data_IF_148105414154
#
_entry.id   IF_148105414154
#
_cell.length_a   1.000
_cell.length_b   1.000
_cell.length_c   1.000
_cell.angle_alpha   90.00
_cell.angle_beta   90.00
_cell.angle_gamma   90.00
#
_symmetry.space_group_name_H-M   'P 1'
#
loop_
_entity.id
_entity.type
_entity.pdbx_description
1 polymer ?
#
# COMPACT_ATOMS: atom_id res chain seq x y z
N UNK A 1 29.90 13.01 -15.02
CA UNK A 1 28.49 12.20 -15.93
C UNK A 1 28.65 10.78 -15.85
N UNK A 2 27.89 10.18 -15.23
CA UNK A 2 27.58 8.94 -15.26
C UNK A 2 26.98 8.45 -16.56
N UNK A 3 28.04 7.93 -17.36
CA UNK A 3 27.70 7.22 -18.62
C UNK A 3 26.24 6.07 -18.40
N UNK A 4 25.34 6.45 -19.21
CA UNK A 4 24.36 5.05 -18.87
C UNK A 4 24.67 4.00 -19.99
N UNK A 5 24.79 2.66 -18.97
CA UNK A 5 25.53 1.52 -19.43
C UNK A 5 24.13 0.70 -20.45
N UNK A 6 24.31 0.39 -21.32
CA UNK A 6 23.54 -0.27 -22.34
C UNK A 6 22.90 -1.46 -21.56
N UNK A 7 21.29 -1.65 -21.56
CA UNK A 7 20.91 -2.86 -20.73
C UNK A 7 19.79 -3.45 -21.92
N UNK A 8 20.27 -4.30 -21.87
CA UNK A 8 19.53 -5.20 -22.71
C UNK A 8 18.35 -5.84 -21.75
N UNK A 9 17.43 -5.30 -21.71
CA UNK A 9 16.42 -5.49 -20.78
C UNK A 9 15.03 -5.19 -21.05
N UNK A 10 13.48 -5.86 -21.14
CA UNK A 10 12.82 -5.29 -21.06
C UNK A 10 12.06 -4.35 -20.27
N UNK A 11 11.98 -3.16 -21.22
CA UNK A 11 11.68 -2.20 -20.45
C UNK A 11 10.04 -1.40 -19.95
N UNK A 12 10.01 -1.58 -18.38
CA UNK A 12 8.43 -1.80 -18.35
C UNK A 12 8.35 -0.16 -17.71
N UNK A 13 7.00 -0.05 -17.57
CA UNK A 13 6.56 1.43 -16.80
C UNK A 13 7.46 2.04 -15.86
N UNK A 14 8.04 1.18 -14.63
CA UNK A 14 8.66 1.40 -13.42
C UNK A 14 10.27 1.83 -14.44
N UNK A 15 10.72 1.11 -14.80
CA UNK A 15 11.86 1.08 -15.74
C UNK A 15 11.97 2.69 -16.28
N UNK A 16 11.12 2.91 -17.32
CA UNK A 16 11.32 3.68 -18.12
C UNK A 16 10.81 5.20 -17.21
N UNK A 17 10.19 5.13 -16.37
CA UNK A 17 10.16 6.49 -14.95
C UNK A 17 11.78 6.85 -14.45
N UNK A 18 12.30 5.46 -14.29
CA UNK A 18 13.76 5.92 -13.67
C UNK A 18 14.58 6.15 -15.06
N UNK A 19 14.52 5.67 -16.00
CA UNK A 19 15.09 6.33 -17.48
C UNK A 19 15.21 8.02 -17.74
N UNK A 20 13.87 8.23 -17.49
CA UNK A 20 13.20 9.70 -17.39
C UNK A 20 13.84 10.41 -16.35
N UNK A 21 13.22 9.94 -14.99
CA UNK A 21 14.38 10.66 -14.05
C UNK A 21 15.71 10.78 -14.21
N UNK A 22 16.63 9.90 -14.25
CA UNK A 22 18.13 9.66 -14.69
C UNK A 22 18.28 10.75 -15.61
N UNK A 23 17.29 11.17 -16.91
CA UNK A 23 17.37 11.94 -17.97
C UNK A 23 17.29 13.22 -17.55
N UNK A 24 16.35 13.73 -16.72
CA UNK A 24 16.19 14.75 -15.96
C UNK A 24 17.55 15.23 -15.17
N UNK A 25 18.03 14.68 -14.69
CA UNK A 25 19.07 15.05 -13.60
C UNK A 25 20.72 15.27 -14.18
N UNK A 26 20.34 14.29 -15.20
CA UNK A 26 22.17 14.28 -16.10
C UNK A 26 22.23 15.06 -17.01
N UNK A 27 21.18 15.92 -18.01
CA UNK A 27 21.52 16.38 -19.12
C UNK A 27 20.33 17.69 -18.84
N UNK A 28 20.23 18.58 -19.38
CA UNK A 28 19.46 19.85 -19.57
C UNK A 28 17.61 19.32 -19.40
N UNK A 29 16.89 20.30 -19.10
CA UNK A 29 15.44 19.97 -19.71
C UNK A 29 14.86 19.75 -20.91
N UNK A 30 15.48 20.37 -21.70
CA UNK A 30 15.68 20.32 -22.98
C UNK A 30 15.84 19.16 -23.66
N UNK A 31 16.88 18.86 -23.60
CA UNK A 31 17.59 17.38 -24.22
C UNK A 31 16.75 16.20 -23.79
N UNK A 32 15.99 16.23 -22.06
CA UNK A 32 15.18 15.21 -21.91
C UNK A 32 13.55 15.07 -22.26
N UNK A 33 13.02 16.53 -22.86
CA UNK A 33 12.62 16.45 -23.75
C UNK A 33 12.30 15.88 -24.85
N UNK A 34 13.41 15.76 -25.41
CA UNK A 34 13.68 15.78 -26.99
C UNK A 34 13.66 14.13 -26.31
N UNK A 35 14.48 13.21 -25.89
CA UNK A 35 14.14 11.98 -25.49
C UNK A 35 13.17 11.49 -25.16
N UNK A 36 12.18 12.00 -24.48
CA UNK A 36 10.58 11.72 -24.18
C UNK A 36 9.93 11.38 -25.27
N UNK A 37 10.23 12.64 -26.36
CA UNK A 37 9.38 13.03 -27.88
C UNK A 37 9.80 11.24 -28.60
N UNK A 38 11.08 11.37 -28.86
CA UNK A 38 11.61 10.17 -29.48
C UNK A 38 11.14 8.74 -28.91
N UNK A 39 11.01 8.64 -27.73
CA UNK A 39 10.64 7.36 -26.98
C UNK A 39 9.09 7.42 -27.63
N UNK A 40 8.50 8.40 -27.33
CA UNK A 40 6.75 8.70 -27.38
C UNK A 40 6.66 8.03 -29.44
N UNK A 41 7.45 8.66 -30.23
CA UNK A 41 7.47 8.41 -31.31
C UNK A 41 7.53 6.99 -31.22
N UNK A 42 9.03 6.19 -31.05
CA UNK A 42 9.51 4.88 -31.45
C UNK A 42 8.08 3.79 -31.17
N UNK A 43 7.46 4.27 -29.58
CA UNK A 43 6.20 3.90 -29.02
C UNK A 43 4.97 3.46 -30.54
N UNK A 44 4.43 4.58 -30.53
CA UNK A 44 3.79 4.46 -31.66
C UNK A 44 3.85 4.05 -33.29
N UNK A 45 5.49 4.21 -34.01
CA UNK A 45 5.78 3.33 -34.67
C UNK A 45 5.59 1.87 -34.41
N UNK A 46 6.20 1.23 -33.48
CA UNK A 46 6.38 -0.05 -33.44
C UNK A 46 5.05 -0.49 -33.23
N UNK A 47 3.92 0.10 -32.18
CA UNK A 47 2.72 -0.33 -32.35
C UNK A 47 1.90 -0.44 -33.21
N UNK A 48 2.05 0.47 -33.77
CA UNK A 48 1.07 0.60 -35.41
C UNK A 48 1.78 -0.41 -36.48
N UNK A 49 2.98 -0.98 -36.19
CA UNK A 49 3.52 -2.19 -36.80
C UNK A 49 3.41 -3.35 -36.22
N UNK A 50 3.16 -3.48 -35.48
CA UNK A 50 2.45 -4.64 -34.83
C UNK A 50 1.24 -5.11 -34.67
N UNK A 51 0.52 -3.86 -35.07
CA UNK A 51 -1.06 -4.02 -34.93
C UNK A 51 -1.66 -5.43 -34.03
N UNK A 52 -1.61 -4.94 -33.13
CA UNK A 52 -1.80 -5.56 -31.53
C UNK A 52 -3.24 -5.44 -31.25
N UNK A 53 -4.10 -6.31 -31.39
CA UNK A 53 -5.87 -6.44 -31.71
C UNK A 53 -5.84 -8.07 -30.20
N UNK A 54 -7.44 -7.92 -30.07
CA UNK A 54 -7.68 -8.91 -29.22
C UNK A 54 -8.65 -9.70 -29.57
N UNK A 55 -8.86 -10.93 -29.53
CA UNK A 55 -9.50 -11.96 -29.99
C UNK A 55 -9.92 -12.54 -29.21
N UNK A 56 -11.31 -13.58 -29.22
CA UNK A 56 -10.85 -14.88 -27.49
C UNK A 56 -10.31 -16.03 -27.21
N UNK A 57 -9.51 -16.12 -28.28
CA UNK A 57 -8.74 -17.28 -28.16
C UNK A 57 -7.14 -16.20 -27.55
N UNK A 58 -6.89 -15.73 -27.83
CA UNK A 58 -6.16 -14.90 -26.39
C UNK A 58 -6.39 -15.02 -24.90
N UNK A 59 -7.14 -15.43 -24.75
CA UNK A 59 -7.58 -15.13 -23.55
C UNK A 59 -7.84 -16.76 -23.09
N UNK A 60 -6.39 -17.18 -22.75
CA UNK A 60 -6.36 -18.59 -22.79
C UNK A 60 -6.39 -19.04 -20.97
N UNK A 61 -7.08 -19.81 -20.59
CA UNK A 61 -7.31 -20.27 -19.94
C UNK A 61 -6.39 -21.34 -18.97
N UNK A 62 -5.66 -21.09 -18.04
CA UNK A 62 -4.77 -22.40 -17.24
C UNK A 62 -5.30 -23.54 -17.04
N UNK A 63 -4.49 -24.33 -17.24
CA UNK A 63 -4.91 -25.52 -16.44
C UNK A 63 -5.19 -25.56 -15.13
N UNK A 64 -4.37 -25.62 -14.48
CA UNK A 64 -4.03 -24.70 -12.70
C UNK A 64 -5.68 -24.33 -12.05
N UNK A 65 -6.58 -23.68 -12.83
CA UNK A 65 -7.23 -22.90 -12.39
C UNK A 65 -8.87 -24.21 -12.11
N UNK A 66 -8.89 -25.27 -12.38
CA UNK A 66 -9.90 -26.22 -12.35
C UNK A 66 -9.02 -26.84 -10.47
N UNK A 67 -7.70 -27.21 -10.65
CA UNK A 67 -7.24 -27.71 -9.24
C UNK A 67 -7.12 -26.79 -8.52
N UNK A 68 -6.81 -25.40 -8.06
CA UNK A 68 -6.81 -24.45 -7.20
C UNK A 68 -8.19 -24.42 -6.94
N UNK A 69 -9.35 -24.35 -7.73
CA UNK A 69 -10.81 -24.20 -7.63
C UNK A 69 -11.41 -25.58 -6.71
N UNK A 70 -10.99 -26.51 -6.98
CA UNK A 70 -11.16 -27.91 -5.96
C UNK A 70 -10.68 -27.64 -4.88
N UNK A 71 -9.48 -27.38 -4.58
CA UNK A 71 -8.35 -27.44 -3.41
C UNK A 71 -9.59 -26.40 -2.12
N UNK A 72 -10.06 -25.48 -2.78
CA UNK A 72 -10.38 -24.43 -2.38
C UNK A 72 -11.70 -24.64 -2.03
N UNK A 73 -12.94 -25.48 -2.48
CA UNK A 73 -13.86 -26.03 -2.45
C UNK A 73 -13.39 -27.13 -1.07
N UNK A 74 -12.56 -27.96 -1.30
CA UNK A 74 -12.29 -29.13 -0.24
C UNK A 74 -12.43 -28.57 0.77
N UNK A 75 -11.36 -27.02 1.34
CA UNK A 75 -11.21 -26.23 2.43
C UNK A 75 -12.48 -25.93 2.74
N UNK A 76 -12.98 -25.37 2.26
CA UNK A 76 -14.29 -24.90 2.47
C UNK A 76 -15.53 -25.75 3.40
N UNK A 77 -15.82 -27.15 2.42
CA UNK A 77 -16.08 -28.20 2.95
C UNK A 77 -15.94 -28.80 4.49
N UNK A 78 -14.51 -28.42 4.82
CA UNK A 78 -13.42 -29.05 5.79
C UNK A 78 -13.98 -27.94 6.89
N UNK A 79 -13.78 -26.33 6.88
CA UNK A 79 -14.49 -25.32 7.50
C UNK A 79 -16.24 -25.65 7.56
N UNK A 80 -16.99 -25.85 6.86
CA UNK A 80 -18.48 -26.34 7.33
C UNK A 80 -18.24 -27.12 8.57
N UNK A 81 -17.65 -28.58 8.10
CA UNK A 81 -17.77 -29.78 9.05
C UNK A 81 -17.64 -29.20 10.17
N UNK A 82 -16.15 -28.60 10.58
CA UNK A 82 -16.26 -27.98 11.72
C UNK A 82 -16.72 -27.24 12.16
N UNK A 83 -17.34 -26.78 11.46
CA UNK A 83 -18.47 -25.66 12.05
C UNK A 83 -19.46 -26.38 12.36
N UNK A 84 -20.30 -27.35 11.87
CA UNK A 84 -21.38 -28.17 12.37
C UNK A 84 -21.31 -29.17 13.99
N UNK A 85 -19.72 -29.05 13.87
CA UNK A 85 -19.46 -29.99 15.06
C UNK A 85 -19.30 -29.12 16.26
N UNK A 86 -19.67 -27.30 16.40
CA UNK A 86 -19.90 -26.42 16.81
C UNK A 86 -18.25 -25.91 17.43
N UNK A 87 -17.20 -26.23 16.42
CA UNK A 87 -15.81 -25.90 17.34
C UNK A 87 -15.70 -24.52 16.90
N UNK A 88 -16.05 -23.87 15.88
CA UNK A 88 -15.95 -22.71 15.48
C UNK A 88 -17.62 -21.92 15.29
N UNK A 89 -17.29 -20.26 15.37
CA UNK A 89 -18.39 -19.41 15.35
C UNK A 89 -19.12 -19.48 13.79
N UNK A 90 -20.15 -18.74 13.25
CA UNK A 90 -20.81 -18.43 12.18
C UNK A 90 -19.72 -17.47 11.54
N UNK A 91 -19.55 -16.43 12.61
CA UNK A 91 -18.23 -15.04 11.68
C UNK A 91 -17.07 -15.75 11.22
N UNK A 92 -16.24 -16.70 12.41
CA UNK A 92 -15.23 -17.47 12.05
C UNK A 92 -15.48 -18.21 10.91
N UNK A 93 -16.33 -18.78 10.76
CA UNK A 93 -16.56 -19.64 9.32
C UNK A 93 -16.91 -18.66 7.96
N UNK A 94 -17.60 -18.16 7.93
CA UNK A 94 -17.81 -16.50 7.00
C UNK A 94 -16.22 -16.08 6.68
N UNK A 95 -15.48 -15.73 7.97
CA UNK A 95 -14.37 -15.12 7.61
C UNK A 95 -13.34 -16.19 6.90
N UNK A 96 -13.23 -17.53 7.27
CA UNK A 96 -12.42 -18.25 6.53
C UNK A 96 -12.73 -18.15 4.99
N UNK A 97 -14.05 -18.28 4.91
CA UNK A 97 -14.66 -18.28 3.93
C UNK A 97 -14.45 -17.30 2.72
N UNK A 98 -14.10 -16.02 3.07
CA UNK A 98 -13.52 -15.06 2.39
C UNK A 98 -12.14 -15.54 2.58
N UNK A 99 -11.40 -15.11 3.47
CA UNK A 99 -10.07 -15.86 3.18
C UNK A 99 -9.32 -16.68 2.40
N UNK A 100 -10.08 -18.06 2.41
CA UNK A 100 -9.78 -18.73 1.27
C UNK A 100 -10.42 -18.79 -0.11
N UNK A 101 -11.49 -17.86 -0.67
CA UNK A 101 -11.19 -17.36 -1.60
C UNK A 101 -10.56 -15.85 -2.28
N UNK A 102 -10.33 -15.01 -1.19
CA UNK A 102 -9.29 -13.96 -1.14
C UNK A 102 -7.97 -14.65 -1.80
N UNK A 103 -7.49 -15.65 -1.49
CA UNK A 103 -5.92 -16.09 -0.84
C UNK A 103 -6.00 -16.93 -2.39
N UNK A 104 -6.95 -17.51 -2.96
CA UNK A 104 -6.90 -18.36 -4.11
C UNK A 104 -7.27 -17.43 -5.40
N UNK A 105 -7.67 -16.23 -5.20
CA UNK A 105 -8.02 -15.93 -6.34
C UNK A 105 -6.50 -14.99 -6.76
N UNK A 106 -5.81 -14.59 -5.44
CA UNK A 106 -4.53 -14.01 -5.78
C UNK A 106 -3.30 -14.61 -6.36
N UNK A 107 -3.51 -16.19 -5.87
CA UNK A 107 -2.61 -16.97 -5.93
C UNK A 107 -3.17 -17.51 -7.96
N UNK A 108 -4.13 -17.53 -8.08
CA UNK A 108 -4.44 -17.79 -9.71
C UNK A 108 -4.04 -16.64 -10.56
N UNK A 109 -4.11 -15.22 -9.79
CA UNK A 109 -3.40 -13.96 -10.24
C UNK A 109 -1.82 -14.36 -10.80
N UNK A 110 -1.30 -14.89 -9.71
CA UNK A 110 0.60 -14.76 -10.05
C UNK A 110 0.49 -16.41 -10.60
N UNK A 111 -0.29 -16.84 -10.90
CA UNK A 111 -0.24 -18.35 -11.92
C UNK A 111 -0.22 -18.17 -12.96
N UNK A 112 -1.73 -16.92 -13.32
CA UNK A 112 -2.17 -16.59 -14.90
C UNK A 112 -0.42 -16.08 -15.50
N UNK A 113 0.04 -14.80 -14.92
CA UNK A 113 1.52 -14.47 -15.28
C UNK A 113 2.37 -15.17 -15.33
N UNK A 114 2.60 -16.10 -14.49
CA UNK A 114 3.64 -16.96 -14.37
C UNK A 114 3.57 -17.96 -15.96
N UNK A 115 2.46 -18.03 -16.39
CA UNK A 115 1.94 -18.86 -17.32
C UNK A 115 1.93 -17.84 -18.45
N UNK A 116 2.01 -16.68 -18.55
CA UNK A 116 1.67 -16.02 -19.65
C UNK A 116 3.08 -15.45 -20.11
N UNK A 117 3.57 -15.44 -18.98
CA UNK A 117 5.09 -15.30 -19.06
C UNK A 117 6.09 -16.51 -19.58
N UNK A 118 5.59 -17.57 -19.56
CA UNK A 118 6.14 -18.54 -19.64
C UNK A 118 6.18 -19.12 -21.06
N UNK A 119 4.60 -19.34 -21.30
CA UNK A 119 4.53 -19.85 -22.44
C UNK A 119 3.96 -19.55 -23.88
N UNK A 120 3.03 -17.90 -23.53
CA UNK A 120 2.94 -17.10 -24.22
C UNK A 120 3.11 -15.78 -24.03
N UNK A 121 4.48 -15.42 -24.30
CA UNK A 121 4.73 -14.09 -24.01
C UNK A 121 4.28 -13.02 -24.84
N UNK A 122 4.11 -13.67 -26.21
CA UNK A 122 3.58 -12.49 -27.54
C UNK A 122 2.22 -12.44 -27.38
N UNK A 123 1.22 -12.80 -26.31
CA UNK A 123 -0.27 -12.78 -25.88
C UNK A 123 -0.45 -10.92 -26.06
N UNK A 124 -1.16 -10.50 -26.94
CA UNK A 124 -2.01 -9.22 -26.89
C UNK A 124 -2.22 -8.70 -25.80
N UNK A 125 -3.25 -9.82 -24.71
CA UNK A 125 -3.58 -9.01 -23.49
C UNK A 125 -2.29 -9.14 -22.23
N UNK A 126 -1.50 -9.65 -22.57
CA UNK A 126 -0.51 -9.71 -21.50
C UNK A 126 0.23 -8.66 -21.90
N UNK A 127 0.84 -8.27 -23.45
CA UNK A 127 1.66 -7.29 -23.68
C UNK A 127 0.86 -5.85 -23.24
N UNK A 128 -0.02 -6.09 -23.39
CA UNK A 128 -0.83 -4.65 -22.85
C UNK A 128 -0.99 -4.49 -21.46
N UNK A 129 -1.59 -5.09 -20.78
CA UNK A 129 -1.48 -5.19 -19.46
C UNK A 129 -0.05 -5.20 -17.99
N UNK A 130 1.09 -5.82 -18.49
CA UNK A 130 2.13 -6.36 -18.60
C UNK A 130 3.15 -4.61 -18.54
N UNK A 131 3.17 -4.07 -19.90
CA UNK A 131 3.55 -2.56 -20.06
C UNK A 131 2.85 -1.58 -19.11
N UNK A 132 1.76 -1.45 -19.05
CA UNK A 132 0.88 -0.98 -17.94
C UNK A 132 0.45 0.50 -19.16
N UNK A 133 0.30 0.00 -20.68
CA UNK A 133 -0.34 0.66 -21.39
C UNK A 133 -1.84 1.00 -21.54
N UNK A 134 -2.41 -0.13 -21.34
CA UNK A 134 -3.82 -0.51 -20.69
C UNK A 134 -4.54 -1.25 -20.40
N UNK A 135 -5.31 -1.65 -19.24
CA UNK A 135 -5.56 -2.24 -18.26
C UNK A 135 -4.90 -2.83 -17.40
N UNK A 136 -4.96 -3.64 -16.28
CA UNK A 136 -4.45 -4.22 -15.11
C UNK A 136 -4.46 -5.45 -14.87
N UNK A 137 -3.43 -6.15 -14.38
CA UNK A 137 -3.40 -7.65 -13.86
C UNK A 137 -4.31 -7.96 -13.64
N UNK A 138 -5.22 -7.28 -12.22
CA UNK A 138 -6.25 -7.60 -11.82
C UNK A 138 -7.81 -7.59 -12.88
N UNK A 139 -7.76 -7.11 -13.82
CA UNK A 139 -8.82 -6.73 -15.25
C UNK A 139 -8.50 -8.27 -15.54
N UNK A 140 -7.29 -8.55 -16.05
CA UNK A 140 -6.94 -9.80 -16.65
C UNK A 140 -7.70 -11.08 -15.71
N UNK A 141 -7.06 -11.21 -14.69
CA UNK A 141 -7.93 -11.67 -13.50
C UNK A 141 -9.16 -12.36 -14.10
N UNK A 142 -10.41 -11.84 -14.23
CA UNK A 142 -11.24 -11.15 -14.38
C UNK A 142 -11.80 -12.15 -15.77
N UNK A 143 -10.74 -11.87 -16.87
CA UNK A 143 -10.98 -12.28 -18.57
C UNK A 143 -11.11 -13.87 -18.02
N UNK A 144 -9.60 -14.28 -17.36
CA UNK A 144 -9.06 -15.38 -17.59
C UNK A 144 -9.04 -15.97 -16.60
N UNK A 145 -9.27 -15.36 -15.08
CA UNK A 145 -9.06 -16.49 -14.22
C UNK A 145 -10.70 -16.77 -13.87
N UNK A 146 -11.05 -16.06 -12.00
CA UNK A 146 -12.00 -16.07 -11.53
C UNK A 146 -12.56 -14.40 -11.13
N UNK A 147 -13.55 -14.28 -11.18
CA UNK A 147 -14.00 -12.76 -10.95
C UNK A 147 -13.57 -12.39 -9.58
N UNK A 148 -14.24 -13.65 -8.62
CA UNK A 148 -14.06 -13.40 -7.15
C UNK A 148 -15.49 -13.61 -6.37
N UNK A 149 -15.24 -12.64 -5.31
CA UNK A 149 -15.90 -12.13 -4.37
C UNK A 149 -16.36 -10.85 -4.55
N UNK A 150 -17.80 -10.89 -4.47
CA UNK A 150 -18.63 -9.56 -5.14
C UNK A 150 -19.54 -8.97 -3.74
N UNK A 151 -19.50 -7.59 -3.91
CA UNK A 151 -20.10 -7.34 -2.38
C UNK A 151 -21.71 -7.08 -2.88
N UNK A 152 -22.48 -7.18 -1.93
CA UNK A 152 -23.95 -6.61 -1.82
C UNK A 152 -24.24 -5.49 -2.22
N UNK A 153 -25.77 -4.73 -2.52
CA UNK A 153 -25.75 -3.47 -2.25
C UNK A 153 -25.63 -2.85 -0.79
N UNK A 154 -26.09 -3.42 0.23
CA UNK A 154 -25.92 -3.16 1.60
C UNK A 154 -24.19 -3.01 1.73
N UNK A 155 -23.35 -3.22 0.84
CA UNK A 155 -21.84 -3.33 1.06
C UNK A 155 -21.10 -4.37 1.70
N UNK A 156 -22.12 -5.23 2.67
CA UNK A 156 -21.77 -6.62 2.43
C UNK A 156 -20.96 -7.35 1.74
N UNK A 157 -20.10 -8.29 2.38
CA UNK A 157 -19.56 -9.33 1.10
C UNK A 157 -20.13 -10.63 1.46
N UNK A 158 -20.35 -11.09 -0.43
CA UNK A 158 -21.27 -12.14 -0.14
C UNK A 158 -20.20 -13.09 -0.07
N UNK A 159 -20.68 -14.41 0.40
CA UNK A 159 -20.05 -15.70 0.56
C UNK A 159 -20.31 -16.75 0.00
N UNK A 160 -20.43 -16.27 -1.47
CA UNK A 160 -20.95 -17.19 -2.95
C UNK A 160 -19.72 -16.37 -3.85
N UNK A 161 -18.36 -16.83 -4.19
CA UNK A 161 -17.74 -16.02 -4.82
C UNK A 161 -18.03 -16.57 -6.58
N UNK A 162 -18.04 -15.67 -7.61
CA UNK A 162 -17.73 -16.02 -8.93
C UNK A 162 -16.74 -16.71 -9.35
N UNK A 163 -16.94 -17.78 -9.53
CA UNK A 163 -15.90 -18.96 -9.71
C UNK A 163 -15.48 -18.80 -11.51
N UNK A 164 -16.14 -18.41 -12.06
CA UNK A 164 -16.23 -18.59 -13.92
C UNK A 164 -15.80 -17.03 -14.13
N UNK A 165 -15.27 -16.75 -15.45
CA UNK A 165 -14.56 -15.65 -15.32
C UNK A 165 -15.80 -15.26 -17.17
N UNK A 166 -15.53 -13.97 -17.47
CA UNK A 166 -15.89 -13.59 -18.70
C UNK A 166 -15.69 -15.00 -20.09
N UNK A 167 -14.62 -14.85 -20.17
CA UNK A 167 -14.43 -16.63 -21.30
C UNK A 167 -15.35 -17.40 -21.31
N UNK A 168 -15.44 -18.14 -20.09
CA UNK A 168 -16.28 -19.31 -19.72
C UNK A 168 -18.33 -18.75 -19.78
N UNK A 169 -18.29 -17.83 -19.86
CA UNK A 169 -19.68 -16.66 -19.03
C UNK A 169 -19.98 -17.44 -17.93
N UNK A 170 -20.88 -16.26 -17.61
CA UNK A 170 -21.48 -16.23 -16.88
C UNK A 170 -22.64 -16.66 -15.96
N UNK A 171 -23.26 -17.30 -14.92
CA UNK A 171 -24.09 -17.80 -14.91
C UNK A 171 -25.64 -16.90 -14.96
N UNK A 172 -26.71 -17.10 -14.51
CA UNK A 172 -27.44 -16.18 -14.25
C UNK A 172 -27.92 -15.64 -13.07
N UNK A 173 -27.46 -16.29 -12.03
CA UNK A 173 -27.02 -15.94 -10.72
C UNK A 173 -25.56 -15.09 -10.66
N UNK A 174 -24.72 -15.29 -11.50
CA UNK A 174 -23.76 -14.45 -11.45
C UNK A 174 -23.52 -13.27 -11.93
N UNK A 175 -24.58 -13.49 -12.96
CA UNK A 175 -25.00 -11.98 -14.04
C UNK A 175 -25.15 -10.88 -12.99
N UNK A 176 -26.44 -11.61 -12.13
CA UNK A 176 -27.24 -11.01 -11.25
C UNK A 176 -26.16 -10.15 -10.12
N UNK A 177 -25.73 -11.22 -9.47
CA UNK A 177 -25.12 -10.61 -8.57
C UNK A 177 -23.70 -9.74 -8.61
N UNK A 178 -23.35 -9.71 -10.03
CA UNK A 178 -22.39 -8.42 -11.21
C UNK A 178 -23.26 -7.53 -11.04
N UNK A 179 -24.48 -7.45 -11.40
CA UNK A 179 -25.29 -6.28 -11.54
C UNK A 179 -25.51 -5.64 -10.15
N UNK A 180 -25.37 -6.34 -9.01
CA UNK A 180 -25.53 -5.00 -7.58
C UNK A 180 -24.51 -4.58 -8.28
N UNK A 181 -23.52 -4.74 -7.97
CA UNK A 181 -22.05 -3.84 -7.98
C UNK A 181 -21.85 -3.46 -8.74
N UNK A 182 -22.19 -3.64 -10.15
CA UNK A 182 -22.11 -2.70 -10.92
C UNK A 182 -22.69 -1.38 -10.73
N UNK A 183 -24.05 -1.51 -10.47
CA UNK A 183 -25.07 -0.63 -10.47
C UNK A 183 -24.11 -0.07 -8.79
N UNK A 184 -24.16 0.01 -8.17
CA UNK A 184 -23.60 0.43 -6.66
C UNK A 184 -22.57 1.12 -7.11
N UNK A 185 -21.23 0.52 -7.64
CA UNK A 185 -20.37 1.47 -8.39
C UNK A 185 -20.70 2.96 -8.87
N UNK A 186 -21.83 2.18 -10.58
CA UNK A 186 -21.95 4.03 -10.96
C UNK A 186 -22.93 4.83 -10.27
N UNK A 187 -23.40 4.35 -8.95
CA UNK A 187 -24.07 5.79 -7.86
C UNK A 187 -22.94 6.04 -6.73
N UNK A 188 -22.34 5.46 -6.43
CA UNK A 188 -21.03 5.48 -5.84
C UNK A 188 -20.20 6.81 -6.01
N UNK A 189 -20.14 6.64 -7.53
CA UNK A 189 -19.28 7.13 -8.56
C UNK A 189 -19.88 8.77 -8.80
N UNK A 190 -21.05 8.89 -8.97
CA UNK A 190 -21.83 10.26 -9.40
C UNK A 190 -21.86 10.96 -7.34
N UNK A 191 -22.21 10.33 -6.44
CA UNK A 191 -22.15 10.69 -5.01
C UNK A 191 -21.25 11.18 -4.55
N UNK A 192 -20.14 10.35 -4.89
CA UNK A 192 -18.61 10.54 -4.38
C UNK A 192 -18.12 11.91 -5.24
N UNK A 193 -18.34 11.39 -6.50
CA UNK A 193 -17.64 12.64 -7.24
C UNK A 193 -18.11 14.07 -6.54
N UNK A 194 -19.10 14.44 -6.13
CA UNK A 194 -19.71 15.70 -6.03
C UNK A 194 -18.98 16.24 -4.63
N UNK A 195 -19.25 14.53 -3.77
CA UNK A 195 -18.72 15.45 -2.54
C UNK A 195 -16.93 15.50 -1.96
N UNK A 196 -16.02 14.98 -3.24
CA UNK A 196 -14.74 15.58 -3.55
C UNK A 196 -14.46 16.54 -4.43
N UNK A 197 -15.71 17.01 -5.13
CA UNK A 197 -15.18 18.02 -5.47
C UNK A 197 -15.47 19.22 -4.12
N UNK A 198 -16.49 19.10 -3.35
CA UNK A 198 -16.95 20.05 -2.17
C UNK A 198 -15.71 20.13 -1.42
N UNK A 199 -15.49 19.17 -1.33
CA UNK A 199 -13.87 19.04 0.01
C UNK A 199 -12.66 19.86 -0.94
N UNK A 200 -12.42 19.54 -1.87
CA UNK A 200 -11.25 19.74 -2.77
C UNK A 200 -11.68 21.60 -3.07
N UNK A 201 -12.89 22.20 -2.91
CA UNK A 201 -13.26 23.60 -2.76
C UNK A 201 -12.96 24.24 -1.13
N UNK A 202 -13.68 23.49 -0.30
CA UNK A 202 -13.18 23.96 0.89
C UNK A 202 -11.75 23.93 1.49
N UNK A 203 -11.28 22.92 1.11
CA UNK A 203 -9.39 22.91 1.56
C UNK A 203 -8.46 24.39 0.60
N UNK A 204 -9.00 24.41 -0.70
CA UNK A 204 -8.88 25.49 -1.28
C UNK A 204 -9.30 26.52 -0.57
N UNK A 205 -10.44 26.77 -0.08
CA UNK A 205 -11.12 28.84 0.63
C UNK A 205 -10.19 28.72 1.88
N UNK A 206 -9.79 27.26 2.33
CA UNK A 206 -9.25 27.57 3.83
C UNK A 206 -7.43 27.55 3.65
N UNK A 207 -6.81 27.20 2.55
CA UNK A 207 -5.66 27.29 2.27
C UNK A 207 -5.01 28.39 1.59
N UNK A 208 -5.90 29.19 0.65
CA UNK A 208 -5.62 30.29 -0.32
C UNK A 208 -5.00 31.22 -0.06
N UNK A 209 -4.49 31.82 1.40
CA UNK A 209 -3.71 32.46 2.24
C UNK A 209 -2.45 32.12 2.15
N UNK A 210 -2.31 30.99 2.07
CA UNK A 210 -0.87 30.84 2.73
C UNK A 210 -0.15 30.51 0.88
N UNK A 211 0.81 31.50 1.01
CA UNK A 211 1.52 32.15 0.23
C UNK A 211 3.28 31.88 0.46
N UNK A 212 4.40 32.05 -0.24
CA UNK A 212 5.85 31.81 -0.10
C UNK A 212 5.95 33.22 -0.24
N UNK A 213 6.05 34.00 0.84
CA UNK A 213 6.69 35.56 1.72
C UNK A 213 7.67 35.67 1.42
N UNK A 214 8.72 35.25 1.97
CA UNK A 214 9.78 35.44 2.60
C UNK A 214 11.33 34.33 2.14
N UNK A 215 12.40 34.94 1.74
CA UNK A 215 13.05 33.61 1.88
C UNK A 215 13.73 32.83 2.75
N UNK A 216 13.68 33.29 4.28
CA UNK A 216 14.22 32.82 5.28
C UNK A 216 12.96 33.18 6.39
N UNK A 217 12.69 32.57 7.51
CA UNK A 217 12.14 33.00 8.39
C UNK A 217 13.20 32.78 9.91
N UNK A 218 14.30 32.11 9.73
CA UNK A 218 15.40 31.92 10.53
C UNK A 218 14.90 31.12 12.12
N UNK A 219 13.90 30.08 11.81
CA UNK A 219 13.24 29.20 12.96
C UNK A 219 14.72 28.26 13.12
N UNK A 220 14.82 28.35 14.30
CA UNK A 220 15.46 27.14 15.43
C UNK A 220 14.35 26.25 15.37
N UNK A 221 13.05 26.28 15.48
CA UNK A 221 12.51 24.64 15.61
C UNK A 221 12.74 23.68 14.17
N UNK A 222 12.49 23.04 14.17
CA UNK A 222 12.77 21.47 13.53
C UNK A 222 12.09 20.36 13.25
N UNK A 223 12.17 20.00 12.43
CA UNK A 223 11.26 18.05 12.17
C UNK A 223 12.45 17.31 12.34
N UNK A 224 12.29 16.24 13.24
CA UNK A 224 13.44 15.23 13.46
C UNK A 224 13.19 13.78 13.21
N UNK A 225 13.54 13.91 11.78
CA UNK A 225 13.62 12.37 11.09
C UNK A 225 14.45 11.35 12.17
N UNK A 226 13.72 10.41 12.91
CA UNK A 226 14.93 9.60 12.78
C UNK A 226 14.72 7.73 12.71
N UNK A 227 15.85 7.21 12.45
CA UNK A 227 15.32 6.03 11.85
C UNK A 227 14.61 5.00 12.80
N UNK A 228 14.82 5.04 14.14
CA UNK A 228 13.94 4.20 15.13
C UNK A 228 11.96 4.65 14.90
N UNK A 229 11.81 5.41 14.12
CA UNK A 229 10.48 6.00 14.11
C UNK A 229 10.10 5.12 12.57
N UNK A 230 11.04 4.63 12.07
CA UNK A 230 10.40 4.32 10.48
C UNK A 230 10.69 2.84 10.48
N UNK A 231 10.44 1.72 9.68
CA UNK A 231 10.26 0.72 9.30
C UNK A 231 11.00 0.39 8.25
N UNK A 232 11.64 1.50 7.20
CA UNK A 232 12.24 1.47 5.89
C UNK A 232 13.26 2.42 6.12
N UNK A 233 14.38 2.49 5.82
CA UNK A 233 15.31 3.27 5.26
C UNK A 233 14.65 4.48 4.14
N UNK A 234 14.44 3.74 3.39
CA UNK A 234 13.76 4.66 2.18
C UNK A 234 13.03 5.15 2.38
N UNK A 235 12.09 4.97 2.75
CA UNK A 235 10.49 5.66 3.26
C UNK A 235 11.11 7.30 4.03
N UNK A 236 12.54 7.14 4.68
CA UNK A 236 13.04 8.43 5.29
C UNK A 236 12.99 9.07 4.40
N UNK A 237 14.26 8.67 3.16
CA UNK A 237 14.77 9.57 2.39
C UNK A 237 13.89 10.30 1.00
N UNK A 238 12.86 9.60 0.84
CA UNK A 238 11.86 10.42 0.28
C UNK A 238 11.10 11.12 0.85
N UNK A 239 11.33 11.25 1.94
CA UNK A 239 10.27 12.31 3.04
C UNK A 239 11.33 13.19 2.79
N UNK A 240 12.75 13.35 2.78
CA UNK A 240 13.87 14.17 2.85
C UNK A 240 13.82 15.22 2.00
N UNK A 241 13.93 14.31 0.98
CA UNK A 241 14.64 14.72 -0.50
C UNK A 241 13.53 16.32 -0.29
N UNK A 242 14.28 16.86 -0.79
CA UNK A 242 14.01 18.65 -1.44
C UNK A 242 13.58 19.17 -0.50
N UNK A 243 14.10 18.61 1.01
CA UNK A 243 14.23 19.92 1.99
C UNK A 243 15.09 20.44 2.48
N UNK A 244 15.00 21.52 3.40
CA UNK A 244 16.30 21.80 3.95
C UNK A 244 16.99 21.53 5.06
N UNK A 245 17.72 21.60 5.08
CA UNK A 245 18.18 20.91 6.44
C UNK A 245 18.77 21.79 7.70
N UNK A 246 18.12 21.67 8.73
CA UNK A 246 17.92 22.95 9.80
C UNK A 246 19.28 22.97 10.46
N UNK A 247 19.92 21.57 10.81
CA UNK A 247 21.01 21.45 11.62
C UNK A 247 22.39 20.95 10.61
N UNK A 248 23.60 21.67 11.15
CA UNK A 248 24.17 20.22 10.49
C UNK A 248 24.95 19.18 10.88
N UNK A 249 25.38 18.27 9.24
CA UNK A 249 25.54 16.80 9.40
C UNK A 249 26.91 16.39 9.51
N UNK A 250 27.49 15.75 10.66
CA UNK A 250 28.53 15.54 11.22
C UNK A 250 28.33 13.87 10.63
N UNK A 251 29.75 13.33 10.58
CA UNK A 251 30.00 11.89 10.08
C UNK A 251 30.19 11.32 11.63
N UNK A 252 29.39 10.15 11.99
CA UNK A 252 29.58 9.47 13.33
C UNK A 252 30.86 9.09 13.61
N UNK A 253 31.53 8.49 12.41
CA UNK A 253 32.71 7.73 12.50
C UNK A 253 34.06 8.99 12.77
N UNK A 254 34.30 9.80 11.55
CA UNK A 254 35.36 11.26 11.87
C UNK A 254 34.95 12.27 12.25
N UNK A 255 33.95 12.51 12.65
CA UNK A 255 33.01 14.23 13.59
C UNK A 255 33.48 15.11 12.38
N UNK A 256 33.81 14.79 11.27
CA UNK A 256 34.23 15.85 10.16
C UNK A 256 32.31 16.07 9.83
N UNK A 257 32.47 17.42 9.28
CA UNK A 257 31.33 18.36 8.59
C UNK A 257 30.88 17.80 7.37
N UNK A 258 29.79 17.12 7.21
CA UNK A 258 29.42 16.56 6.13
C UNK A 258 28.67 17.54 5.24
N UNK A 259 27.89 17.98 5.78
CA UNK A 259 26.50 18.81 4.92
C UNK A 259 26.85 20.28 6.37
N UNK A 260 26.55 21.06 5.50
CA UNK A 260 26.25 22.67 6.23
C UNK A 260 24.91 22.89 6.71
N UNK A 261 24.46 23.78 7.24
CA UNK A 261 23.38 24.09 8.14
C UNK A 261 22.80 25.12 6.52
N UNK A 262 21.30 25.21 6.73
CA UNK A 262 20.37 25.53 5.51
C UNK A 262 20.85 24.67 3.78
N UNK A 263 21.67 23.98 4.20
CA UNK A 263 21.90 23.29 2.43
C UNK A 263 20.56 22.65 2.20
N UNK A 264 20.31 22.64 0.47
CA UNK A 264 19.29 21.39 0.51
C UNK A 264 19.39 20.12 0.39
N UNK A 265 18.54 19.05 0.63
CA UNK A 265 18.91 17.88 0.73
C UNK A 265 18.76 17.02 -1.05
N UNK A 266 19.61 17.00 -2.06
CA UNK A 266 19.66 16.38 -3.47
C UNK A 266 20.06 14.83 -3.13
N UNK A 267 19.57 14.64 -3.96
CA UNK A 267 19.99 12.89 -4.92
C UNK A 267 21.11 12.37 -4.36
N UNK A 268 21.99 13.49 -4.41
CA UNK A 268 23.79 13.06 -4.71
C UNK A 268 23.36 12.77 -2.94
N UNK A 269 23.43 13.62 -2.15
CA UNK A 269 23.97 13.88 -0.41
C UNK A 269 22.52 12.88 -0.14
N UNK A 270 21.62 12.23 -0.35
CA UNK A 270 20.93 11.32 0.48
C UNK A 270 21.72 9.99 -0.68
N UNK A 271 22.49 9.93 -1.49
CA UNK A 271 23.07 8.38 -1.43
C UNK A 271 24.58 8.57 -0.22
N UNK A 272 25.30 10.04 0.30
CA UNK A 272 26.09 9.91 1.11
C UNK A 272 25.62 9.30 2.63
N UNK A 273 24.57 10.02 2.46
CA UNK A 273 23.77 9.94 3.80
C UNK A 273 23.32 8.31 4.05
N UNK A 274 23.55 7.78 2.48
CA UNK A 274 22.98 5.88 2.71
C UNK A 274 24.00 4.82 3.40
N UNK A 275 25.47 5.78 2.48
CA UNK A 275 26.96 5.16 2.72
C UNK A 275 27.30 5.51 4.08
N UNK A 276 26.76 6.19 4.98
CA UNK A 276 27.37 6.73 6.92
C UNK A 276 26.44 6.38 6.91
N UNK A 277 25.32 5.88 6.80
CA UNK A 277 24.84 5.57 8.57
C UNK A 277 23.97 6.52 9.22
N UNK A 278 23.52 7.72 8.62
CA UNK A 278 23.13 8.67 9.77
C UNK A 278 21.84 8.49 10.18
N UNK A 279 22.05 8.78 11.36
CA UNK A 279 20.52 7.97 12.32
C UNK A 279 19.57 9.14 12.14
N UNK A 280 19.76 10.09 12.33
CA UNK A 280 18.89 11.59 12.73
C UNK A 280 19.38 12.71 11.58
N UNK A 281 17.75 13.19 11.30
CA UNK A 281 18.16 14.13 10.24
C UNK A 281 16.85 15.32 10.64
N UNK A 282 17.76 16.75 10.57
CA UNK A 282 17.07 17.67 11.52
C UNK A 282 16.77 18.95 10.26
N UNK A 283 15.31 18.62 9.67
CA UNK A 283 15.12 19.25 8.42
C UNK A 283 13.70 20.45 8.84
N UNK A 284 14.01 21.62 8.25
CA UNK A 284 12.58 22.30 8.48
C UNK A 284 11.84 22.28 7.57
N UNK A 285 10.41 22.54 7.97
CA UNK A 285 8.98 21.95 7.71
C UNK A 285 8.42 23.37 7.59
N UNK A 286 7.34 23.14 6.42
CA UNK A 286 5.97 24.25 6.76
C UNK A 286 5.12 24.10 8.57
N UNK A 287 5.05 22.76 9.32
CA UNK A 287 4.58 23.26 10.05
C UNK A 287 5.76 23.70 11.34
N UNK A 288 7.01 24.25 10.99
CA UNK A 288 7.89 24.68 12.46
C UNK A 288 8.40 25.89 11.70
N UNK A 289 7.46 26.49 10.41
CA UNK A 289 7.34 27.87 9.91
C UNK A 289 6.95 28.78 11.10
N UNK A 290 8.17 29.92 11.34
CA UNK A 290 7.58 31.41 12.19
C UNK A 290 6.60 31.73 11.84
N UNK A 291 6.04 31.97 10.43
CA UNK A 291 5.34 33.23 9.64
C UNK A 291 3.98 33.08 9.64
N UNK A 292 3.51 33.81 10.10
CA UNK A 292 1.71 33.81 10.39
C UNK A 292 1.09 33.84 8.81
N UNK A 293 0.06 32.55 8.78
CA UNK A 293 -0.27 32.22 7.43
C UNK A 293 0.20 32.44 6.07
N UNK A 294 1.67 32.38 6.09
CA UNK A 294 2.61 32.07 5.15
C UNK A 294 3.64 31.47 5.08
N UNK A 295 4.52 30.87 4.40
CA UNK A 295 5.46 29.98 4.77
C UNK A 295 7.05 30.15 4.08
N UNK A 296 8.05 30.42 4.69
CA UNK A 296 9.50 30.89 4.06
C UNK A 296 9.42 29.68 3.08
N UNK A 297 10.25 30.58 2.16
CA UNK A 297 11.10 29.57 0.78
C UNK A 297 11.92 28.31 0.98
N UNK A 298 12.78 28.32 2.15
CA UNK A 298 13.11 26.94 3.13
C UNK A 298 12.68 26.55 4.07
N UNK A 299 11.49 26.61 4.40
CA UNK A 299 10.65 26.03 5.27
C UNK A 299 10.11 24.81 4.42
N UNK A 300 9.29 25.21 3.22
CA UNK A 300 8.64 24.75 2.10
C UNK A 300 9.68 23.87 1.55
N UNK A 301 11.23 24.36 0.83
CA UNK A 301 12.17 23.49 0.09
C UNK A 301 11.91 23.39 -1.21
N UNK A 302 11.69 22.42 -2.13
CA UNK A 302 11.70 22.07 -3.45
C UNK A 302 10.68 22.39 -3.94
N UNK A 303 10.72 23.36 -4.78
CA UNK A 303 9.24 22.85 -5.73
C UNK A 303 9.60 21.73 -6.93
N UNK A 304 8.42 21.05 -6.66
CA UNK A 304 8.86 19.59 -7.41
C UNK A 304 9.14 19.72 -8.97
N UNK A 305 8.54 20.95 -10.15
CA UNK A 305 8.63 21.00 -11.03
C UNK A 305 10.21 20.99 -11.53
N UNK A 306 10.95 21.96 -10.99
CA UNK A 306 12.05 22.02 -11.56
C UNK A 306 13.56 21.63 -10.49
N UNK A 307 13.21 20.62 -9.40
CA UNK A 307 13.79 20.63 -8.58
C UNK A 307 15.20 21.46 -7.89
N UNK A 308 14.52 22.81 -7.67
CA UNK A 308 15.17 24.39 -7.26
C UNK A 308 14.15 25.20 -6.20
N UNK A 309 14.82 25.41 -5.30
CA UNK A 309 14.10 26.04 -4.43
C UNK A 309 12.44 26.94 -4.51
N UNK A 310 11.44 26.80 -4.01
CA UNK A 310 10.19 27.40 -4.54
C UNK A 310 10.59 29.08 -4.88
N UNK A 311 9.95 29.17 -5.82
CA UNK A 311 9.65 31.42 -5.98
C UNK A 311 9.16 31.75 -4.78
N UNK A 312 9.52 32.82 -4.59
CA UNK A 312 8.57 33.76 -4.27
C UNK A 312 7.35 34.54 -4.65
N UNK A 313 6.19 34.11 -3.87
CA UNK A 313 4.90 34.41 -4.48
C UNK A 313 4.45 33.27 -4.63
N UNK A 314 4.63 31.70 -4.70
CA UNK A 314 3.69 30.63 -5.20
C UNK A 314 2.53 30.29 -4.24
N UNK A 315 1.52 29.90 -4.86
CA UNK A 315 0.34 29.75 -3.88
C UNK A 315 0.23 28.24 -3.43
N UNK A 316 1.09 27.86 -2.23
CA UNK A 316 1.41 26.92 -2.15
C UNK A 316 -0.06 26.21 -1.31
N UNK A 317 -0.86 26.92 -1.14
CA UNK A 317 -1.47 26.39 -0.18
C UNK A 317 -2.66 25.88 -1.09
N UNK A 318 -3.12 26.80 -2.30
CA UNK A 318 -4.03 26.16 -3.63
C UNK A 318 -3.12 24.92 -4.09
N UNK A 319 -2.46 24.56 -4.41
CA UNK A 319 -1.36 23.64 -4.75
C UNK A 319 -1.73 22.66 -4.20
N UNK A 320 -1.68 22.79 -2.78
CA UNK A 320 -1.82 21.76 -1.56
C UNK A 320 -3.42 21.44 -1.54
N UNK A 321 -4.14 22.34 -1.85
CA UNK A 321 -5.78 21.51 -1.99
C UNK A 321 -5.82 20.98 -2.88
N UNK A 322 -5.57 21.50 -4.40
CA UNK A 322 -5.04 20.78 -5.60
C UNK A 322 -4.99 19.52 -5.54
N UNK A 323 -3.66 19.43 -4.83
CA UNK A 323 -2.97 17.83 -5.26
C UNK A 323 -3.83 16.76 -4.04
N UNK A 324 -4.27 17.42 -3.12
CA UNK A 324 -5.17 16.65 -1.81
C UNK A 324 -6.43 16.04 -3.06
N UNK A 325 -7.20 16.91 -3.27
CA UNK A 325 -8.48 16.57 -4.17
C UNK A 325 -8.46 16.34 -5.45
N UNK A 326 -7.66 16.21 -6.20
CA UNK A 326 -6.95 15.31 -7.49
C UNK A 326 -7.01 13.91 -6.85
N UNK A 327 -6.33 13.11 -6.40
CA UNK A 327 -6.66 11.97 -6.10
C UNK A 327 -7.73 11.25 -5.78
N UNK A 328 -8.75 12.13 -4.71
CA UNK A 328 -9.75 11.96 -4.13
C UNK A 328 -10.84 11.76 -5.67
N UNK A 329 -10.81 12.46 -6.69
CA UNK A 329 -11.98 12.79 -7.70
C UNK A 329 -11.54 11.45 -8.20
N UNK A 330 -9.75 10.86 -8.42
CA UNK A 330 -10.19 9.74 -9.38
C UNK A 330 -10.19 8.80 -8.58
N UNK A 331 -9.86 8.44 -7.46
CA UNK A 331 -10.04 6.63 -6.75
C UNK A 331 -11.30 7.18 -6.72
N UNK A 332 -12.55 7.57 -6.52
CA UNK A 332 -13.35 8.38 -6.46
C UNK A 332 -14.25 7.21 -8.06
N UNK A 333 -13.59 7.95 -9.28
CA UNK A 333 -13.90 7.23 -10.65
C UNK A 333 -13.30 6.07 -10.48
N UNK A 334 -12.64 5.05 -10.36
CA UNK A 334 -11.40 4.06 -10.39
C UNK A 334 -12.23 2.88 -9.44
N UNK A 335 -13.34 3.38 -8.66
CA UNK A 335 -14.12 2.15 -7.85
C UNK A 335 -14.62 1.92 -8.79
N UNK A 336 -15.87 2.56 -9.46
CA UNK A 336 -16.45 2.06 -11.25
C UNK A 336 -15.62 1.48 -11.42
N UNK A 337 -14.84 1.24 -11.76
CA UNK A 337 -13.70 -0.28 -12.92
C UNK A 337 -13.33 -1.09 -12.25
N UNK A 338 -13.44 -1.63 -10.62
CA UNK A 338 -13.60 -2.74 -10.20
C UNK A 338 -14.78 -3.09 -9.86
N UNK A 339 -16.06 -2.48 -10.58
CA UNK A 339 -17.16 -3.63 -10.53
C UNK A 339 -17.50 -3.96 -9.54
N UNK A 340 -17.09 -3.64 -7.84
CA UNK A 340 -17.73 -4.42 -6.90
C UNK A 340 -16.94 -5.35 -5.81
N UNK A 341 -15.91 -5.40 -6.32
CA UNK A 341 -14.76 -6.82 -6.41
C UNK A 341 -14.13 -6.39 -5.16
N UNK A 342 -14.33 -7.36 -4.50
CA UNK A 342 -13.74 -7.27 -2.94
C UNK A 342 -12.03 -7.49 -3.29
N UNK A 343 -11.03 -6.37 -2.74
CA UNK A 343 -9.67 -6.99 -3.06
C UNK A 343 -9.79 -6.68 -1.50
N UNK A 344 -8.63 -7.74 -1.11
CA UNK A 344 -8.20 -7.56 0.62
C UNK A 344 -6.90 -6.64 0.17
N UNK A 345 -7.38 -5.86 1.44
CA UNK A 345 -6.08 -4.80 1.32
C UNK A 345 -4.98 -5.65 1.78
N UNK A 346 -4.00 -5.44 0.81
CA UNK A 346 -2.79 -6.36 1.23
C UNK A 346 -2.21 -6.10 2.76
N UNK A 347 -2.21 -6.88 3.70
CA UNK A 347 -1.46 -6.67 5.11
C UNK A 347 -0.54 -6.46 5.07
N UNK A 348 0.23 -6.17 5.72
CA UNK A 348 2.01 -5.77 5.55
C UNK A 348 2.08 -7.43 6.38
N UNK A 349 2.86 -8.05 5.61
CA UNK A 349 3.06 -9.67 6.08
C UNK A 349 4.86 -9.94 5.84
N UNK A 350 4.68 -10.17 7.24
CA UNK A 350 6.21 -10.11 7.49
C UNK A 350 6.68 -11.72 7.29
N UNK A 351 7.58 -12.23 6.50
CA UNK A 351 7.88 -13.67 5.97
C UNK A 351 9.24 -13.91 5.88
N UNK A 352 9.18 -15.31 6.36
CA UNK A 352 10.65 -16.29 6.83
C UNK A 352 11.61 -15.68 5.60
N UNK A 353 12.80 -15.62 5.68
CA UNK A 353 13.56 -15.78 4.48
C UNK A 353 14.43 -16.83 4.44
N UNK A 354 14.38 -17.68 5.22
CA UNK A 354 15.28 -18.96 6.07
C UNK A 354 14.60 -20.11 6.37
N UNK A 355 15.08 -21.14 5.79
CA UNK A 355 14.10 -22.29 6.73
C UNK A 355 15.08 -22.60 8.21
N UNK A 356 13.83 -22.82 8.95
CA UNK A 356 14.61 -22.58 10.40
C UNK A 356 13.43 -22.19 11.86
N UNK A 357 14.42 -22.42 12.83
CA UNK A 357 13.77 -22.39 14.09
C UNK A 357 13.47 -20.94 14.82
N UNK A 358 11.87 -20.38 15.02
CA UNK A 358 11.99 -19.13 15.37
C UNK A 358 12.21 -19.15 16.99
N UNK A 359 12.50 -17.78 17.66
CA UNK A 359 13.03 -17.87 18.42
C UNK A 359 12.63 -16.43 19.18
N UNK A 360 11.95 -16.64 20.23
CA UNK A 360 11.31 -15.09 20.52
C UNK A 360 12.17 -14.25 21.53
N UNK A 361 12.77 -13.15 21.68
CA UNK A 361 13.82 -12.73 22.69
C UNK A 361 13.00 -12.51 23.65
N UNK A 362 14.09 -12.29 24.86
CA UNK A 362 13.03 -12.56 26.73
C UNK A 362 12.69 -11.52 26.70
N UNK A 363 12.47 -10.07 25.51
CA UNK A 363 12.08 -8.71 26.27
C UNK A 363 10.10 -8.89 25.23
N UNK A 364 10.06 -9.63 24.71
CA UNK A 364 8.94 -9.54 23.70
C UNK A 364 7.67 -10.22 24.35
N UNK A 365 6.67 -9.03 24.95
CA UNK A 365 5.38 -9.26 25.90
C UNK A 365 4.95 -9.76 24.81
N UNK A 366 4.01 -10.63 24.97
CA UNK A 366 2.76 -11.37 24.07
C UNK A 366 2.06 -11.47 24.76
N UNK A 367 0.26 -11.35 24.04
CA UNK A 367 -0.90 -12.06 24.62
C UNK A 367 -1.56 -12.69 23.37
N UNK A 368 -2.32 -13.63 24.25
CA UNK A 368 -3.43 -14.31 22.94
C UNK A 368 -4.28 -14.02 22.77
N UNK A 369 -4.92 -13.80 21.39
CA UNK A 369 -5.99 -13.49 21.13
C UNK A 369 -6.63 -13.98 19.99
N UNK A 370 -7.78 -14.50 20.22
CA UNK A 370 -8.77 -15.06 19.24
C UNK A 370 -8.97 -14.60 18.58
N UNK A 371 -8.06 -14.69 16.79
CA UNK A 371 -8.76 -14.26 15.66
C UNK A 371 -10.47 -14.43 14.88
N UNK A 372 -10.91 -13.38 14.43
CA UNK A 372 -12.09 -13.43 13.84
C UNK A 372 -11.65 -14.74 12.80
N UNK A 373 -10.60 -15.15 12.60
CA UNK A 373 -10.39 -16.42 11.72
C UNK A 373 -10.64 -18.01 12.95
N UNK A 374 -10.92 -17.64 13.98
CA UNK A 374 -10.94 -18.88 15.14
C UNK A 374 -9.79 -19.67 15.66
N UNK A 375 -8.56 -18.80 15.18
CA UNK A 375 -7.11 -19.16 15.50
C UNK A 375 -6.98 -18.46 16.96
N UNK A 376 -6.25 -18.89 17.34
CA UNK A 376 -5.72 -18.62 19.04
C UNK A 376 -3.87 -17.99 18.03
N UNK A 377 -3.59 -16.72 18.06
CA UNK A 377 -2.98 -16.46 17.77
C UNK A 377 -2.21 -15.16 19.05
N UNK A 378 -0.68 -14.92 18.69
CA UNK A 378 0.17 -14.15 19.48
C UNK A 378 0.14 -12.59 19.38
N UNK A 379 -0.66 -11.62 19.92
CA UNK A 379 -0.35 -10.15 19.97
C UNK A 379 0.73 -9.46 20.46
N UNK A 380 2.08 -8.51 19.85
CA UNK A 380 2.79 -8.31 20.80
C UNK A 380 2.11 -6.95 21.29
N UNK A 381 2.60 -6.81 22.73
CA UNK A 381 2.29 -5.40 23.55
C UNK A 381 3.31 -4.47 23.08
N UNK A 382 4.74 -4.79 22.64
CA UNK A 382 5.47 -3.93 22.92
C UNK A 382 6.95 -4.43 21.26
N UNK A 383 7.31 -3.40 21.39
CA UNK A 383 7.97 -3.37 20.23
C UNK A 383 9.56 -4.29 20.65
N UNK A 384 10.12 -5.32 19.38
CA UNK A 384 11.16 -6.24 20.09
C UNK A 384 11.48 -7.08 18.53
N UNK A 385 12.21 -8.08 18.93
CA UNK A 385 12.80 -9.06 17.71
C UNK A 385 12.54 -10.58 18.21
N UNK A 386 12.17 -11.31 16.49
CA UNK A 386 12.80 -12.40 16.35
C UNK A 386 13.72 -12.41 16.29
N UNK A 387 14.02 -14.16 16.62
CA UNK A 387 15.50 -14.91 16.32
C UNK A 387 15.13 -16.02 15.07
N UNK A 388 15.80 -15.87 13.68
CA UNK A 388 15.71 -17.11 13.57
C UNK A 388 16.58 -17.90 13.03
N UNK A 389 17.04 -19.13 13.94
CA UNK A 389 17.88 -20.32 13.53
C UNK A 389 17.86 -21.06 12.68
N UNK A 390 18.98 -20.88 11.72
CA UNK A 390 18.86 -21.59 10.66
C UNK A 390 18.87 -23.24 10.68
N UNK A 391 18.30 -23.94 9.92
CA UNK A 391 18.28 -25.20 9.98
C UNK A 391 19.78 -25.79 9.46
N UNK A 392 19.83 -24.99 8.08
CA UNK A 392 21.62 -25.17 7.54
C UNK A 392 22.48 -24.64 8.71
N UNK A 393 23.81 -25.04 9.04
CA UNK A 393 24.62 -24.49 10.08
C UNK A 393 25.64 -23.11 8.83
N UNK A 394 25.13 -23.25 8.03
CA UNK A 394 26.23 -22.68 6.86
C UNK A 394 25.62 -20.65 6.92
N UNK A 395 24.77 -20.97 7.27
CA UNK A 395 23.58 -20.01 6.95
C UNK A 395 23.48 -18.74 8.68
N UNK A 396 24.01 -17.36 8.70
CA UNK A 396 23.49 -16.68 9.79
C UNK A 396 22.60 -16.44 10.30
N UNK A 397 22.46 -15.98 11.69
CA UNK A 397 20.98 -15.84 12.62
C UNK A 397 20.51 -14.50 12.11
N UNK A 398 19.49 -14.89 11.62
CA UNK A 398 18.44 -13.54 11.09
C UNK A 398 17.64 -13.08 12.03
N UNK A 399 18.37 -12.11 12.11
CA UNK A 399 16.98 -11.11 13.53
C UNK A 399 15.92 -10.02 12.81
N UNK A 400 14.50 -10.78 13.02
CA UNK A 400 13.55 -9.80 12.20
C UNK A 400 12.75 -8.88 13.48
N UNK A 401 13.01 -7.58 13.00
CA UNK A 401 12.34 -6.88 13.77
C UNK A 401 10.83 -6.36 13.89
N UNK A 402 10.42 -6.63 14.97
CA UNK A 402 8.68 -6.71 15.15
C UNK A 402 8.27 -5.24 15.77
N UNK A 403 6.99 -4.77 15.19
CA UNK A 403 6.13 -3.84 16.12
C UNK A 403 5.50 -3.84 16.91
N UNK A 404 4.89 -3.13 17.37
CA UNK A 404 4.22 -3.06 18.46
C UNK A 404 2.76 -3.61 17.65
N UNK A 405 1.78 -4.10 18.52
CA UNK A 405 0.49 -4.74 17.80
C UNK A 405 1.18 -5.80 16.92
N UNK A 406 1.47 -6.00 16.37
CA UNK A 406 1.70 -7.11 15.18
C UNK A 406 1.40 -8.34 15.75
N UNK A 407 0.72 -8.81 14.90
CA UNK A 407 -0.27 -10.65 14.86
C UNK A 407 1.01 -11.76 14.88
N UNK A 408 1.48 -12.48 15.59
CA UNK A 408 2.32 -13.46 15.28
C UNK A 408 1.47 -14.48 15.38
N UNK A 409 1.81 -15.61 13.81
CA UNK A 409 1.20 -16.70 14.02
C UNK A 409 2.17 -18.40 14.87
N UNK A 410 2.99 -17.84 14.24
CA UNK A 410 4.03 -19.01 14.94
C UNK A 410 4.00 -19.32 16.52
N UNK A 411 4.53 -20.37 16.55
CA UNK A 411 4.99 -20.26 18.53
C UNK A 411 6.03 -20.37 18.62
N UNK A 412 6.71 -20.08 20.14
CA UNK A 412 7.93 -20.34 20.18
C UNK A 412 8.30 -21.29 20.01
N UNK A 413 9.99 -21.48 19.46
CA UNK A 413 10.78 -22.95 19.15
C UNK A 413 10.10 -23.22 17.94
N UNK A 414 9.03 -22.89 17.25
CA UNK A 414 8.36 -23.32 16.06
C UNK A 414 9.47 -23.67 14.87
N UNK A 415 9.31 -24.72 13.96
CA UNK A 415 10.37 -24.92 12.88
C UNK A 415 8.91 -24.12 11.58
N UNK A 416 10.09 -23.51 10.85
CA UNK A 416 9.08 -22.66 9.77
C UNK A 416 9.81 -23.05 8.32
N UNK A 417 9.24 -22.91 7.22
CA UNK A 417 9.77 -22.82 6.08
C UNK A 417 10.09 -21.75 5.76
N UNK A 418 11.11 -21.51 4.82
CA UNK A 418 11.29 -19.75 4.21
C UNK A 418 9.84 -20.17 3.16
N UNK A 419 9.31 -18.75 3.07
CA UNK A 419 8.12 -18.42 2.82
C UNK A 419 6.97 -18.47 3.49
N UNK A 420 7.02 -18.92 4.24
CA UNK A 420 5.91 -18.91 5.53
C UNK A 420 6.09 -17.18 6.20
N UNK A 421 4.84 -17.18 6.21
CA UNK A 421 3.91 -16.08 6.65
C UNK A 421 4.45 -16.45 8.64
N UNK A 422 5.38 -15.36 8.87
CA UNK A 422 5.73 -15.28 10.58
C UNK A 422 4.37 -14.36 11.09
N UNK A 423 4.06 -13.04 10.45
CA UNK A 423 3.17 -12.32 11.42
C UNK A 423 2.64 -11.55 10.71
N UNK A 424 1.76 -10.91 10.99
CA UNK A 424 0.90 -9.24 10.11
C UNK A 424 0.57 -8.54 11.12
N UNK A 425 1.62 -7.16 10.62
CA UNK A 425 1.28 -5.35 11.39
C UNK A 425 -0.07 -5.65 11.25
N UNK A 426 -1.14 -5.06 12.54
CA UNK A 426 -1.86 -4.49 12.41
C UNK A 426 -2.03 -2.79 12.16
N UNK A 427 -2.22 -2.41 11.13
CA UNK A 427 -2.31 -0.93 10.94
C UNK A 427 -3.35 -0.55 11.80
N UNK A 428 -2.72 0.77 13.06
CA UNK A 428 -3.72 0.48 14.16
C UNK A 428 -4.64 2.33 13.43
N UNK A 429 -4.05 2.72 12.37
CA UNK A 429 -4.82 3.58 11.44
C UNK A 429 -6.21 3.65 11.02
N UNK A 430 -6.80 1.87 10.92
CA UNK A 430 -8.28 2.06 11.19
C UNK A 430 -8.81 2.56 12.51
N UNK A 431 -8.93 3.15 13.01
CA UNK A 431 -10.18 3.48 14.44
C UNK A 431 -11.03 2.14 14.04
N UNK A 432 -10.69 1.02 15.31
CA UNK A 432 -11.99 0.12 15.49
C UNK A 432 -12.73 1.52 16.28
N UNK A 433 -13.68 1.31 15.17
CA UNK A 433 -15.22 2.18 15.29
C UNK A 433 -15.69 1.22 16.81
N UNK A 434 -15.38 1.31 18.13
CA UNK A 434 -16.44 1.14 19.22
C UNK A 434 -17.45 1.14 18.56
N UNK A 435 -18.30 0.33 18.34
CA UNK A 435 -19.57 0.89 18.14
C UNK A 435 -20.22 0.51 19.97
N UNK A 436 -20.14 2.01 20.05
CA UNK A 436 -20.49 2.68 21.29
C UNK A 436 -22.37 2.19 21.27
N UNK A 437 -22.68 0.89 21.96
CA UNK A 437 -24.07 1.08 21.86
C UNK A 437 -24.96 1.74 23.21
N UNK A 438 -25.26 2.90 22.92
CA UNK A 438 -25.95 3.35 24.17
C UNK A 438 -27.04 2.75 24.38
N UNK A 439 -26.56 2.28 25.54
CA UNK A 439 -28.45 1.74 26.14
C UNK A 439 -29.11 3.31 26.97
N UNK A 440 -30.39 3.14 26.01
CA UNK A 440 -31.51 4.17 26.86
C UNK A 440 -31.64 3.47 28.12
N UNK A 441 -32.31 4.49 29.14
CA UNK A 441 -33.22 3.85 29.89
C UNK A 441 -34.13 4.57 29.91
N UNK A 442 -35.47 3.58 29.96
CA UNK A 442 -36.78 3.81 29.87
C UNK A 442 -37.29 4.79 30.96
N UNK A 443 -36.72 4.50 32.37
CA UNK A 443 -36.87 4.77 33.44
C UNK A 443 -36.28 5.61 34.35
N UNK A 444 -36.67 7.38 35.13
CA UNK A 444 -35.82 7.88 35.87
C UNK A 444 -36.00 7.18 37.02
N UNK A 445 -34.39 6.56 37.37
CA UNK A 445 -33.98 6.38 38.64
C UNK A 445 -32.81 6.27 38.80
N UNK A 446 -32.06 5.33 39.84
CA UNK A 446 -30.34 5.19 40.19
C UNK A 446 -29.94 3.68 39.39
N UNK A 447 -29.39 3.75 39.07
CA UNK A 447 -28.58 2.71 38.25
C UNK A 447 -27.51 2.36 39.40
N UNK A 448 -27.79 1.07 40.23
CA UNK A 448 -27.09 0.47 40.58
C UNK A 448 -26.01 -1.27 39.78
N UNK A 449 -24.85 -0.65 39.97
CA UNK A 449 -23.59 -1.81 39.35
C UNK A 449 -23.24 -2.92 40.12
N UNK A 450 -23.57 -3.56 40.13
CA UNK A 450 -23.01 -4.93 40.68
C UNK A 450 -21.44 -4.82 40.26
N UNK A 451 -20.59 -5.63 41.60
CA UNK A 451 -19.29 -4.89 41.82
C UNK A 451 -18.11 -5.90 40.63
N UNK A 452 -18.70 -6.30 39.61
CA UNK A 452 -18.35 -7.18 38.55
C UNK A 452 -17.47 -6.53 36.90
N UNK A 453 -18.06 -5.67 36.77
CA UNK A 453 -17.60 -5.06 35.36
C UNK A 453 -17.44 -2.87 35.75
N UNK A 454 -16.47 -2.41 35.38
CA UNK A 454 -16.64 -1.02 35.17
C UNK A 454 -16.82 -1.06 34.18
N UNK A 455 -17.70 -0.05 34.05
CA UNK A 455 -18.30 0.83 32.67
C UNK A 455 -18.29 2.12 32.93
N UNK A 456 -17.72 3.11 32.44
CA UNK A 456 -17.74 4.18 32.36
C UNK A 456 -19.27 4.84 31.75
N UNK A 457 -19.76 5.01 32.45
CA UNK A 457 -21.06 5.70 31.98
C UNK A 457 -21.07 7.39 31.76
N UNK A 458 -20.48 8.00 30.72
CA UNK A 458 -20.42 9.48 30.69
C UNK A 458 -21.76 10.32 30.80
N UNK A 459 -22.45 10.66 31.36
CA UNK A 459 -24.05 11.49 31.62
C UNK A 459 -23.82 12.63 30.38
N UNK A 460 -24.59 12.70 29.71
CA UNK A 460 -24.68 13.78 28.80
C UNK A 460 -26.28 14.67 29.47
#
# INVERSE_FOLDING_TARGET
MKNYTYQNTLIDKKQLRQLLAWSFTSYDSMQACLLADELKYLGFKYASHAGISISIEDLKIPFVKSVMLEKANQEIHNSEKIFLKGKITDVERFQKIIDTWSLTSESLKNQIIYYFKNYDPLNSVYIMAFSGARGNLSQVRQLVGMRGLMSDPSGQIMNLPIKKNFREGLTITDYLMSGYGARKGIVDTALKTANSGYLTRRLIDVSQDILIREKDCLTSHSFVFSRKNFANQQDIFDKILGRVLNKPIYDPQTSTLLVKQNTQITPELIQIFKDKNISEYSVRSPLTCQLYRAVCQKCYGWDLANENLVDIGEAIGILAGQSIGEPGTQLTMRTFHTGGIFTSEARQQIISPINGIIQFYKRLKTVILRTNRGEDVLVTKNAGSLVLIPADKKEDLVKIDILRNTILFPKNNQYLSKDTVIGEVINTNKQVKTEVKTILSDNCGEIFVGISFFFIVSFI
#
